data_IF_244025808411
#
_entry.id   IF_244025808411
#
_cell.length_a   1.000
_cell.length_b   1.000
_cell.length_c   1.000
_cell.angle_alpha   90.00
_cell.angle_beta   90.00
_cell.angle_gamma   90.00
#
_symmetry.space_group_name_H-M   'P 1'
#
loop_
_entity.id
_entity.type
_entity.pdbx_description
1 polymer ?
#
# COMPACT_ATOMS: atom_id res chain seq x y z
N UNK A 1 -14.67 -15.90 11.85
CA UNK A 1 -15.68 -16.64 11.18
C UNK A 1 -16.19 -15.93 9.62
N UNK A 2 -16.97 -15.18 9.48
CA UNK A 2 -17.09 -14.02 8.26
C UNK A 2 -15.97 -14.00 7.80
N UNK A 3 -14.91 -12.78 8.65
CA UNK A 3 -13.68 -12.49 7.45
C UNK A 3 -12.98 -14.14 6.61
N UNK A 4 -12.77 -15.05 7.64
CA UNK A 4 -11.99 -16.43 7.46
C UNK A 4 -12.66 -16.99 6.00
N UNK A 5 -14.24 -16.68 6.06
CA UNK A 5 -14.54 -17.36 4.72
C UNK A 5 -14.72 -16.46 3.24
N UNK A 6 -14.17 -15.08 3.54
CA UNK A 6 -14.49 -14.43 2.61
C UNK A 6 -13.27 -14.80 2.23
N UNK A 7 -12.27 -14.43 3.13
CA UNK A 7 -10.74 -14.46 2.56
C UNK A 7 -10.46 -16.14 1.40
N UNK A 8 -11.07 -17.32 1.75
CA UNK A 8 -11.19 -18.13 0.86
C UNK A 8 -11.88 -17.96 -0.50
N UNK A 9 -12.48 -16.90 -0.72
CA UNK A 9 -13.44 -16.38 -2.24
C UNK A 9 -12.74 -15.33 -2.24
N UNK A 10 -11.91 -14.86 -1.83
CA UNK A 10 -11.55 -12.96 -3.11
C UNK A 10 -9.99 -13.40 -3.06
N UNK A 11 -9.61 -13.05 -4.16
CA UNK A 11 -8.49 -12.59 -4.43
C UNK A 11 -7.69 -11.59 -3.56
N UNK A 12 -8.41 -10.57 -3.06
CA UNK A 12 -7.67 -9.95 -2.28
C UNK A 12 -8.77 -9.17 -1.01
N UNK A 13 -8.48 -8.93 0.25
CA UNK A 13 -9.26 -8.56 1.31
C UNK A 13 -8.61 -8.03 1.74
N UNK A 14 -9.55 -6.60 1.83
CA UNK A 14 -8.84 -5.50 2.45
C UNK A 14 -9.34 -5.10 3.81
N UNK A 15 -9.12 -5.22 5.00
CA UNK A 15 -9.43 -5.10 6.06
C UNK A 15 -9.58 -3.61 6.62
N UNK A 16 -10.56 -2.67 7.21
CA UNK A 16 -10.61 -1.87 7.53
C UNK A 16 -10.90 -1.84 8.57
N UNK A 17 -10.52 -1.48 10.20
CA UNK A 17 -10.94 -1.95 11.62
C UNK A 17 -11.49 -0.29 11.88
N UNK A 18 -12.51 -0.67 12.25
CA UNK A 18 -13.56 0.93 13.41
C UNK A 18 -12.62 0.89 14.14
N UNK A 19 -12.01 0.11 14.72
CA UNK A 19 -11.04 1.04 16.01
C UNK A 19 -9.96 1.71 15.91
N UNK A 20 -9.78 2.09 14.68
CA UNK A 20 -8.73 2.71 14.01
C UNK A 20 -9.43 4.03 13.43
N UNK A 21 -10.26 4.01 13.45
CA UNK A 21 -11.33 5.10 12.79
C UNK A 21 -10.83 6.36 14.27
N UNK A 22 -10.79 5.35 15.60
CA UNK A 22 -11.00 6.30 16.86
C UNK A 22 -9.28 6.66 17.11
N UNK A 23 -8.43 6.52 16.19
CA UNK A 23 -6.98 7.45 15.88
C UNK A 23 -6.84 8.05 15.40
N UNK A 24 -7.78 8.77 13.85
CA UNK A 24 -7.93 9.16 12.87
C UNK A 24 -9.02 10.67 13.38
N UNK A 25 -10.08 10.27 14.08
CA UNK A 25 -11.05 11.73 14.32
C UNK A 25 -11.02 11.72 15.78
N UNK A 26 -11.22 13.16 16.01
CA UNK A 26 -11.35 13.91 17.42
C UNK A 26 -12.23 13.36 18.10
N UNK A 27 -11.87 13.51 19.38
CA UNK A 27 -12.92 12.51 20.34
C UNK A 27 -14.09 13.16 20.84
N UNK A 28 -14.25 14.05 20.28
CA UNK A 28 -15.64 14.75 20.31
C UNK A 28 -16.71 14.65 19.25
N UNK A 29 -16.18 13.94 18.65
CA UNK A 29 -16.61 13.82 16.82
C UNK A 29 -18.59 12.90 16.80
N UNK A 30 -19.23 13.07 16.32
CA UNK A 30 -20.27 12.73 16.13
C UNK A 30 -20.35 11.26 16.11
N UNK A 31 -20.96 10.22 16.26
CA UNK A 31 -21.07 8.62 15.88
C UNK A 31 -21.51 8.40 13.97
N UNK A 32 -22.26 9.52 13.63
CA UNK A 32 -22.74 9.73 11.92
C UNK A 32 -21.58 10.40 11.68
N UNK A 33 -20.66 11.19 11.83
CA UNK A 33 -19.85 11.83 11.61
C UNK A 33 -18.26 10.86 11.28
N UNK A 34 -18.70 10.20 12.90
CA UNK A 34 -17.11 9.50 12.75
C UNK A 34 -17.36 7.80 11.26
N UNK A 35 -18.31 7.28 11.41
CA UNK A 35 -18.70 6.85 10.02
C UNK A 35 -18.59 7.39 9.11
N UNK A 36 -18.99 8.54 8.77
CA UNK A 36 -18.60 8.96 7.49
C UNK A 36 -17.23 9.25 6.80
N UNK A 37 -16.59 9.27 8.08
CA UNK A 37 -14.76 8.97 7.82
C UNK A 37 -14.75 7.36 6.79
N UNK A 38 -15.20 6.70 7.87
CA UNK A 38 -15.45 4.72 7.18
C UNK A 38 -15.81 4.93 6.19
N UNK A 39 -16.63 5.44 5.94
CA UNK A 39 -16.85 5.38 4.40
C UNK A 39 -16.48 6.29 3.11
N UNK A 40 -15.82 7.17 3.57
CA UNK A 40 -14.57 8.33 2.98
C UNK A 40 -13.72 7.03 2.60
N UNK A 41 -12.81 6.27 3.82
CA UNK A 41 -11.56 5.84 3.71
C UNK A 41 -11.85 4.32 2.90
N UNK A 42 -13.10 3.61 3.05
CA UNK A 42 -13.33 2.55 1.86
C UNK A 42 -13.97 3.56 0.84
N UNK A 43 -14.47 4.85 0.36
CA UNK A 43 -14.71 5.12 -1.18
C UNK A 43 -13.07 5.35 -1.87
N UNK A 44 -12.71 6.02 -0.96
CA UNK A 44 -11.11 6.13 -1.06
C UNK A 44 -9.93 5.30 -2.09
N UNK A 45 -10.52 4.03 -1.07
CA UNK A 45 -9.82 3.07 -1.64
C UNK A 45 -10.39 1.98 -3.07
N UNK A 46 -11.43 2.54 -2.80
CA UNK A 46 -11.94 1.59 -4.38
C UNK A 46 -11.62 2.90 -5.48
N UNK A 47 -11.71 3.97 -5.06
CA UNK A 47 -11.80 5.15 -6.09
C UNK A 47 -9.65 5.10 -6.29
N UNK A 48 -9.43 4.98 -5.44
CA UNK A 48 -7.76 4.63 -5.88
C UNK A 48 -7.40 3.45 -6.33
N UNK A 49 -7.85 2.61 -6.63
CA UNK A 49 -7.54 1.12 -6.85
C UNK A 49 -8.19 1.71 -8.44
N UNK A 50 -9.37 1.67 -8.76
CA UNK A 50 -9.95 1.30 -9.57
C UNK A 50 -9.71 2.56 -10.92
N UNK A 51 -9.34 4.08 -10.46
CA UNK A 51 -8.98 4.77 -11.29
C UNK A 51 -7.96 4.92 -11.65
N UNK A 52 -7.02 4.26 -11.21
CA UNK A 52 -5.72 4.04 -11.91
C UNK A 52 -5.72 3.10 -13.30
N UNK A 53 -7.00 2.11 -13.34
CA UNK A 53 -7.20 1.52 -14.45
C UNK A 53 -8.27 2.18 -15.22
N UNK A 54 -9.20 2.62 -14.69
CA UNK A 54 -10.33 3.44 -15.83
C UNK A 54 -9.94 4.69 -16.47
N UNK A 55 -9.00 5.26 -15.80
CA UNK A 55 -8.99 6.96 -16.04
C UNK A 55 -7.76 6.55 -16.75
N UNK A 56 -7.46 7.77 -17.81
CA UNK A 56 -5.75 8.07 -18.16
C UNK A 56 -5.29 8.64 -17.59
N UNK A 57 -4.20 8.43 -16.13
CA UNK A 57 -3.47 9.34 -15.99
C UNK A 57 -2.42 9.94 -16.34
N UNK A 58 -1.93 10.92 -15.83
CA UNK A 58 -0.32 11.40 -16.90
C UNK A 58 0.55 10.01 -16.47
N UNK A 59 0.35 8.99 -15.53
CA UNK A 59 1.04 7.87 -15.30
C UNK A 59 0.00 6.84 -15.82
N UNK A 60 -0.39 5.84 -16.90
CA UNK A 60 -1.02 4.90 -16.89
C UNK A 60 -0.35 4.12 -16.70
N UNK A 61 -1.67 2.83 -15.91
CA UNK A 61 -1.32 1.05 -15.88
C UNK A 61 -2.22 0.62 -16.78
N UNK A 62 -1.60 -0.61 -16.75
CA UNK A 62 -2.56 -1.27 -17.22
C UNK A 62 -2.94 -2.16 -16.33
N UNK A 63 -4.32 -2.94 -16.66
CA UNK A 63 -4.96 -3.95 -15.60
C UNK A 63 -4.07 -5.32 -15.19
N UNK A 64 -3.20 -5.56 -16.13
CA UNK A 64 -3.00 -6.63 -15.71
C UNK A 64 -1.47 -6.23 -14.67
N UNK A 65 -0.88 -5.40 -15.07
CA UNK A 65 -0.13 -4.64 -13.64
C UNK A 65 -1.18 -4.91 -12.62
N UNK A 66 -1.92 -4.64 -12.23
CA UNK A 66 -2.56 -4.50 -10.73
C UNK A 66 -3.13 -5.87 -10.47
N UNK A 67 -3.98 -6.78 -11.46
CA UNK A 67 -3.96 -7.99 -11.44
C UNK A 67 -2.87 -8.36 -10.83
N UNK A 68 -1.79 -8.36 -11.48
CA UNK A 68 -0.61 -8.87 -10.88
C UNK A 68 -0.08 -8.88 -9.61
N UNK A 69 -0.55 -7.64 -8.81
CA UNK A 69 -0.22 -7.78 -7.31
C UNK A 69 -1.39 -8.03 -6.41
N UNK A 70 -2.45 -7.95 -7.07
CA UNK A 70 -3.82 -8.23 -6.60
C UNK A 70 -4.42 -9.61 -6.64
N UNK A 71 -4.35 -10.32 -7.27
CA UNK A 71 -4.16 -11.74 -7.50
C UNK A 71 -3.50 -12.76 -6.65
N UNK A 72 -4.74 -13.56 -6.02
CA UNK A 72 -4.21 -13.92 -5.03
C UNK A 72 -3.07 -13.57 -3.73
N UNK A 73 -3.46 -12.19 -3.61
CA UNK A 73 -2.54 -11.30 -2.50
C UNK A 73 -3.03 -11.59 -1.17
N UNK A 74 -4.28 -12.12 -0.99
CA UNK A 74 -4.58 -12.46 0.74
C UNK A 74 -5.03 -11.06 0.85
N UNK A 75 -4.36 -11.01 2.44
CA UNK A 75 -4.53 -9.47 3.41
C UNK A 75 -4.09 -8.76 2.36
N UNK A 76 -4.98 -7.33 2.44
CA UNK A 76 -4.52 -6.15 1.78
C UNK A 76 -4.67 -5.19 3.08
N UNK A 77 -3.77 -4.30 2.86
CA UNK A 77 -3.80 -2.82 3.94
C UNK A 77 -3.91 -1.69 3.21
N UNK A 78 -4.57 -0.57 3.73
CA UNK A 78 -4.33 0.98 3.17
C UNK A 78 -4.00 1.94 3.71
N UNK A 79 -3.14 2.87 3.49
CA UNK A 79 -2.74 3.99 3.61
C UNK A 79 -3.25 5.16 2.96
N UNK A 80 -4.15 6.44 3.50
CA UNK A 80 -4.25 7.10 3.37
C UNK A 80 -3.50 8.52 3.73
N UNK A 81 -2.51 9.46 2.67
CA UNK A 81 -2.32 10.43 2.97
C UNK A 81 -2.23 11.55 2.33
N UNK A 82 -2.83 13.15 2.84
CA UNK A 82 -3.06 14.20 2.26
C UNK A 82 -1.77 15.12 2.65
N UNK A 83 -1.32 16.06 1.86
CA UNK A 83 -0.10 17.02 1.55
C UNK A 83 -0.89 18.72 0.63
N UNK A 84 -0.15 19.35 1.50
CA UNK A 84 -0.58 20.84 0.95
C UNK A 84 0.74 21.79 0.93
N UNK A 85 0.57 22.61 0.46
CA UNK A 85 2.16 23.60 -0.19
C UNK A 85 3.31 22.93 -0.51
N UNK A 86 4.48 23.60 0.09
CA UNK A 86 5.68 23.14 -0.66
C UNK A 86 6.15 21.67 -1.10
N UNK A 87 6.06 21.11 0.20
CA UNK A 87 6.53 19.39 0.19
C UNK A 87 4.86 18.59 0.17
N UNK A 88 3.96 19.27 -0.36
CA UNK A 88 2.98 18.19 -0.20
C UNK A 88 3.05 17.10 -0.69
N UNK A 89 3.43 16.48 -1.39
CA UNK A 89 3.86 15.64 -2.11
C UNK A 89 4.67 14.10 -1.31
N UNK A 90 5.72 14.77 -0.86
CA UNK A 90 6.68 13.82 0.18
C UNK A 90 5.98 14.25 1.54
N UNK A 91 4.74 15.04 1.91
CA UNK A 91 4.40 15.02 2.81
C UNK A 91 3.06 14.36 3.12
N UNK A 92 2.10 14.28 1.63
CA UNK A 92 1.28 13.26 2.02
C UNK A 92 1.93 11.37 1.87
N UNK A 93 2.88 11.59 0.82
CA UNK A 93 3.77 10.15 1.01
C UNK A 93 4.21 9.55 2.39
N UNK A 94 4.53 10.42 2.91
CA UNK A 94 5.00 9.88 4.52
C UNK A 94 3.63 9.45 5.41
N UNK A 95 2.13 10.66 5.30
CA UNK A 95 1.18 10.26 5.77
C UNK A 95 1.03 8.69 5.25
N UNK A 96 0.46 8.12 3.74
CA UNK A 96 0.05 8.04 3.44
C UNK A 96 0.98 6.11 4.37
N UNK A 97 1.44 6.50 4.67
CA UNK A 97 2.75 4.98 4.99
C UNK A 97 2.96 5.00 6.18
N UNK A 98 2.54 5.96 6.89
CA UNK A 98 2.53 5.92 8.40
C UNK A 98 1.29 6.00 8.67
N UNK A 99 0.15 6.19 8.42
CA UNK A 99 -1.18 5.75 8.44
C UNK A 99 -1.82 4.67 9.56
N UNK A 100 -2.23 5.15 10.35
CA UNK A 100 -3.16 4.46 11.37
C UNK A 100 -3.60 3.04 11.02
N UNK A 101 -4.11 2.95 9.66
CA UNK A 101 -4.21 1.89 8.87
C UNK A 101 -4.11 0.48 8.35
N UNK A 102 -2.51 1.03 8.28
CA UNK A 102 -1.41 -0.07 8.75
C UNK A 102 -1.30 -0.22 9.56
N UNK A 103 -1.66 -2.00 9.61
CA UNK A 103 -1.89 -3.01 10.69
C UNK A 103 -0.71 -3.03 10.94
N UNK A 104 0.32 -3.36 9.93
CA UNK A 104 1.70 -4.15 9.64
C UNK A 104 2.65 -2.89 8.85
N UNK A 105 4.04 -2.97 9.27
CA UNK A 105 4.81 -2.24 8.60
C UNK A 105 4.84 -2.31 7.18
N UNK A 106 5.12 -1.69 6.45
CA UNK A 106 4.77 -1.46 4.74
C UNK A 106 6.13 -2.20 4.40
N UNK A 107 6.90 -2.18 4.78
CA UNK A 107 8.64 -3.11 4.31
C UNK A 107 7.99 -4.27 4.21
N UNK A 108 6.99 -5.48 4.92
CA UNK A 108 6.68 -6.54 4.35
C UNK A 108 5.83 -6.83 3.64
N UNK A 109 5.45 -5.29 3.27
CA UNK A 109 4.45 -5.77 1.50
C UNK A 109 5.32 -6.87 0.74
N UNK A 110 4.75 -7.80 0.10
CA UNK A 110 4.93 -7.92 -1.43
C UNK A 110 4.71 -7.32 -2.72
N UNK A 111 3.37 -7.17 -2.32
CA UNK A 111 2.85 -6.27 -3.62
C UNK A 111 2.45 -4.65 -2.75
N UNK A 112 2.63 -3.55 -3.91
CA UNK A 112 2.31 -2.20 -3.59
C UNK A 112 1.49 -1.85 -4.58
N UNK A 113 0.67 -1.32 -4.43
CA UNK A 113 -0.47 -0.51 -5.19
C UNK A 113 -0.65 1.31 -4.61
N UNK A 114 -0.20 2.13 -5.07
CA UNK A 114 -0.29 2.97 -4.94
C UNK A 114 -0.47 4.14 -5.99
N UNK A 115 -1.72 5.30 -5.75
CA UNK A 115 -2.15 6.64 -6.46
C UNK A 115 -1.94 7.85 -6.14
N UNK A 116 -1.53 8.72 -7.19
CA UNK A 116 -1.21 9.86 -6.92
C UNK A 116 -2.18 10.72 -7.18
N UNK A 117 -3.32 11.55 -6.39
CA UNK A 117 -4.29 12.60 -7.05
C UNK A 117 -4.10 13.75 -6.45
N UNK A 118 -3.59 14.78 -7.86
CA UNK A 118 -3.23 15.93 -6.98
C UNK A 118 -3.99 17.33 -8.49
N UNK A 119 -4.16 18.51 -8.42
CA UNK A 119 -4.62 19.12 -9.18
C UNK A 119 -3.19 19.41 -10.46
N UNK A 120 -3.95 20.36 -11.56
CA UNK A 120 -3.56 20.65 -12.33
C UNK A 120 -1.58 21.11 -12.40
N UNK A 121 -1.73 21.80 -11.21
CA UNK A 121 -0.66 22.57 -10.27
C UNK A 121 0.32 20.95 -9.92
N UNK A 122 0.12 19.85 -10.10
CA UNK A 122 0.82 18.66 -9.58
C UNK A 122 2.00 18.43 -10.75
N UNK A 123 3.21 18.59 -10.01
CA UNK A 123 4.25 18.32 -11.36
C UNK A 123 5.35 17.24 -11.07
N UNK A 124 5.66 16.44 -11.83
CA UNK A 124 6.46 15.51 -12.51
C UNK A 124 7.60 15.30 -11.26
N UNK A 125 7.94 16.48 -10.98
CA UNK A 125 8.95 16.42 -10.10
C UNK A 125 8.58 15.94 -8.67
N UNK A 126 7.50 16.55 -8.21
CA UNK A 126 6.20 15.77 -6.82
C UNK A 126 5.97 14.36 -6.93
N UNK A 127 5.92 14.31 -8.14
CA UNK A 127 5.02 12.71 -8.47
C UNK A 127 6.78 11.78 -8.02
N UNK A 128 8.06 12.23 -8.29
CA UNK A 128 8.99 11.71 -8.06
C UNK A 128 9.64 11.53 -6.62
N UNK A 129 9.77 12.99 -6.40
CA UNK A 129 9.75 12.91 -4.70
C UNK A 129 9.06 11.99 -3.49
N UNK A 130 6.96 11.97 -4.25
CA UNK A 130 6.56 10.97 -3.57
C UNK A 130 6.85 9.48 -3.76
N UNK A 131 7.20 9.18 -4.62
CA UNK A 131 7.55 7.88 -5.30
C UNK A 131 8.80 7.74 -4.29
N UNK A 132 9.83 8.43 -4.54
CA UNK A 132 10.99 8.04 -3.97
C UNK A 132 10.93 7.68 -2.04
N UNK A 133 10.31 8.88 -1.40
CA UNK A 133 9.68 8.24 0.31
C UNK A 133 9.12 6.78 -0.07
N UNK A 134 7.77 6.33 -1.08
CA UNK A 134 7.58 5.26 -0.65
C UNK A 134 8.50 3.95 -1.08
N UNK A 135 9.21 4.23 -2.17
CA UNK A 135 10.41 3.40 -2.60
C UNK A 135 11.08 3.13 -1.26
N UNK A 136 11.56 3.80 -0.53
CA UNK A 136 12.82 3.59 -0.01
C UNK A 136 11.84 2.83 1.78
N UNK A 137 10.51 3.05 2.10
CA UNK A 137 9.81 2.53 2.91
C UNK A 137 9.59 1.38 2.89
N UNK A 138 9.76 0.54 1.65
CA UNK A 138 9.03 -0.89 1.50
C UNK A 138 10.24 -2.04 0.60
N UNK A 139 10.00 -2.80 0.90
CA UNK A 139 10.85 -3.85 0.48
C UNK A 139 11.47 -3.93 -1.13
N UNK A 140 12.70 -4.21 -1.23
CA UNK A 140 13.52 -4.04 -2.19
C UNK A 140 13.25 -4.41 -3.80
N UNK A 141 12.34 -5.98 -3.04
CA UNK A 141 11.89 -7.14 -3.94
C UNK A 141 10.57 -6.67 -4.31
N UNK A 142 9.91 -6.01 -3.66
CA UNK A 142 8.18 -5.53 -4.06
C UNK A 142 8.10 -5.35 -4.99
N UNK A 143 6.60 -5.88 -5.47
CA UNK A 143 6.19 -5.41 -6.48
C UNK A 143 5.60 -4.02 -7.10
N UNK A 144 5.82 -3.30 -7.15
CA UNK A 144 5.25 -1.54 -7.26
C UNK A 144 4.64 -0.89 -8.08
N UNK A 145 3.46 -0.72 -8.30
CA UNK A 145 2.79 -0.42 -9.28
C UNK A 145 2.15 1.00 -8.80
N UNK A 146 1.79 2.17 -9.39
CA UNK A 146 1.93 3.43 -8.99
C UNK A 146 1.16 3.88 -10.42
N UNK A 147 0.23 4.50 -10.21
CA UNK A 147 -0.68 5.67 -11.05
C UNK A 147 -0.81 7.21 -10.61
N UNK A 148 -0.81 8.45 -11.43
CA UNK A 148 -1.10 9.63 -11.14
C UNK A 148 -1.84 10.04 -11.69
N UNK A 149 -3.14 10.66 -11.60
CA UNK A 149 -4.04 11.27 -11.48
C UNK A 149 -4.37 12.77 -11.99
N UNK A 150 -5.12 13.56 -12.32
CA UNK A 150 -5.55 14.44 -12.06
C UNK A 150 -6.64 15.04 -11.41
N UNK A 151 -7.32 15.64 -10.88
CA UNK A 151 -8.21 16.00 -10.04
C UNK A 151 -8.46 17.54 -10.06
N UNK A 152 -9.13 18.27 -10.86
CA UNK A 152 -9.76 19.81 -10.45
C UNK A 152 -9.95 20.47 -9.55
N UNK A 153 -10.64 19.43 -8.29
CA UNK A 153 -10.98 19.76 -7.24
C UNK A 153 -9.94 19.66 -6.10
N UNK A 154 -8.93 19.58 -6.77
CA UNK A 154 -7.51 19.30 -5.85
C UNK A 154 -6.31 20.21 -5.74
N UNK A 155 -6.87 21.21 -6.80
CA UNK A 155 -6.00 22.60 -6.74
C UNK A 155 -5.07 22.83 -5.23
N UNK A 156 -3.34 22.89 -5.25
CA UNK A 156 -2.38 23.00 -4.29
C UNK A 156 -2.28 21.83 -3.40
N UNK A 157 -3.07 20.51 -3.75
CA UNK A 157 -3.47 19.67 -2.48
C UNK A 157 -2.82 18.17 -3.12
N UNK A 158 -2.48 17.37 -2.58
CA UNK A 158 -2.21 15.97 -3.26
C UNK A 158 -2.20 14.93 -2.18
N UNK A 159 -2.96 13.98 -2.40
CA UNK A 159 -3.89 12.66 -1.48
C UNK A 159 -2.96 11.31 -2.78
N UNK A 160 -2.03 10.99 -1.40
CA UNK A 160 -1.82 9.64 -1.87
C UNK A 160 -2.68 8.43 -1.12
N UNK A 161 -2.78 7.59 -2.05
CA UNK A 161 -3.71 6.18 -1.11
C UNK A 161 -2.84 4.98 -1.71
N UNK A 162 -2.15 4.44 -0.72
CA UNK A 162 -1.43 3.07 -0.48
C UNK A 162 -2.47 1.84 -0.85
N UNK A 163 -2.05 1.19 -1.10
CA UNK A 163 -2.62 -0.40 -0.56
C UNK A 163 -1.46 -1.19 -0.85
N UNK A 164 -1.42 -1.73 0.28
CA UNK A 164 -0.23 -2.89 0.47
C UNK A 164 -0.60 -3.90 0.36
N UNK A 165 0.24 -5.33 0.20
CA UNK A 165 -0.50 -6.81 -0.16
C UNK A 165 0.33 -8.02 -0.08
N UNK A 166 0.07 -8.97 0.16
CA UNK A 166 1.10 -10.41 0.61
C UNK A 166 1.77 -10.12 1.62
N UNK A 167 1.01 -9.53 2.71
CA UNK A 167 1.40 -9.96 3.78
C UNK A 167 1.03 -11.37 4.85
N UNK A 168 2.10 -11.78 4.95
CA UNK A 168 2.05 -13.25 5.12
C UNK A 168 1.80 -13.47 7.01
N UNK A 169 -0.09 -13.22 7.59
CA UNK A 169 0.04 -13.39 8.73
C UNK A 169 0.62 -14.50 9.29
N UNK A 170 0.95 -13.84 10.85
CA UNK A 170 1.30 -15.51 11.44
C UNK A 170 0.36 -16.24 11.57
N UNK A 171 -0.78 -16.26 11.27
CA UNK A 171 -1.66 -17.18 11.06
C UNK A 171 -1.76 -18.63 10.03
N UNK A 172 -1.03 -17.42 8.79
CA UNK A 172 -1.23 -18.23 7.95
C UNK A 172 -0.01 -19.67 8.37
N UNK A 173 1.41 -19.36 9.01
CA UNK A 173 2.07 -20.53 9.34
C UNK A 173 1.26 -21.53 10.02
N UNK A 174 0.16 -21.64 10.69
CA UNK A 174 -0.75 -22.28 11.53
C UNK A 174 -1.43 -23.25 10.65
N UNK A 175 -1.94 -22.60 9.41
CA UNK A 175 -2.76 -23.78 8.39
C UNK A 175 -1.72 -24.25 7.69
N UNK A 176 -0.85 -23.58 7.19
CA UNK A 176 0.09 -24.25 6.43
C UNK A 176 0.85 -24.97 7.20
N UNK A 177 1.24 -25.03 8.49
CA UNK A 177 1.97 -26.34 9.20
C UNK A 177 0.35 -27.70 9.68
N UNK A 178 -0.37 -27.21 9.79
CA UNK A 178 -1.40 -28.33 9.29
C UNK A 178 -1.56 -29.10 7.94
N UNK A 179 -1.03 -28.19 6.99
CA UNK A 179 -1.43 -28.90 5.41
C UNK A 179 0.07 -29.37 5.21
N UNK A 180 1.20 -29.34 5.82
CA UNK A 180 2.10 -29.89 5.10
C UNK A 180 3.22 -30.80 6.55
N UNK A 181 2.29 -31.56 7.37
CA UNK A 181 3.34 -32.08 8.23
C UNK A 181 4.73 -32.57 8.29
N UNK A 182 5.32 -31.31 9.83
CA UNK A 182 5.92 -31.26 10.54
C UNK A 182 7.53 -31.62 9.80
N UNK A 183 7.72 -30.31 9.30
CA UNK A 183 9.26 -30.05 9.16
C UNK A 183 9.19 -29.02 10.21
N UNK A 184 10.75 -29.32 10.72
CA UNK A 184 11.48 -28.83 12.11
C UNK A 184 12.01 -27.33 11.70
N UNK A 185 11.22 -26.42 12.12
CA UNK A 185 10.61 -24.90 11.76
C UNK A 185 11.99 -24.62 13.04
N UNK A 186 12.71 -25.17 13.79
CA UNK A 186 13.74 -24.64 14.65
C UNK A 186 15.09 -24.39 13.51
N UNK A 187 15.60 -25.68 13.08
CA UNK A 187 16.23 -25.59 11.98
C UNK A 187 16.32 -24.13 11.14
N UNK A 188 14.80 -24.10 10.12
CA UNK A 188 14.91 -23.62 9.76
C UNK A 188 14.65 -21.80 10.13
N UNK A 189 14.36 -21.56 11.21
CA UNK A 189 14.45 -19.88 12.00
C UNK A 189 16.22 -20.19 12.39
N UNK A 190 16.91 -21.08 12.59
CA UNK A 190 18.65 -20.57 12.40
C UNK A 190 18.99 -20.28 11.64
N UNK A 191 18.59 -21.13 10.72
CA UNK A 191 19.25 -20.77 9.17
C UNK A 191 19.20 -19.85 8.47
N UNK A 192 18.10 -19.16 8.84
CA UNK A 192 17.81 -17.38 8.21
C UNK A 192 18.43 -16.58 9.03
N UNK A 193 18.68 -16.99 10.24
CA UNK A 193 19.38 -15.97 11.20
C UNK A 193 20.69 -16.13 11.15
N UNK A 194 21.66 -17.09 10.70
CA UNK A 194 22.79 -17.31 9.94
C UNK A 194 23.34 -16.54 8.73
N UNK A 195 21.99 -16.22 8.01
CA UNK A 195 22.47 -16.27 6.92
C UNK A 195 22.14 -14.48 6.80
N UNK A 196 22.11 -13.73 8.17
CA UNK A 196 22.01 -12.27 7.80
C UNK A 196 23.79 -11.51 8.08
N UNK A 197 24.51 -12.52 8.38
CA UNK A 197 25.83 -12.08 8.71
C UNK A 197 26.72 -11.81 7.26
N UNK A 198 26.28 -12.65 6.33
CA UNK A 198 27.24 -12.40 5.29
C UNK A 198 26.86 -12.02 3.92
N UNK A 199 25.92 -10.85 4.41
CA UNK A 199 25.03 -9.97 2.93
C UNK A 199 25.94 -8.49 3.07
N UNK A 200 27.33 -8.56 1.78
CA UNK A 200 27.90 -7.61 1.36
C UNK A 200 27.34 -6.20 1.22
N UNK A 201 27.99 -4.86 0.42
CA UNK A 201 26.95 -3.86 0.76
C UNK A 201 25.60 -3.89 -0.41
N UNK A 202 24.50 -3.21 0.19
CA UNK A 202 22.85 -3.68 -0.77
C UNK A 202 23.41 -2.90 -1.75
N UNK A 203 22.86 -3.97 -2.54
CA UNK A 203 22.28 -3.06 -3.98
C UNK A 203 21.20 -2.16 -4.48
N UNK A 204 21.78 -1.33 -4.65
CA UNK A 204 20.56 0.16 -4.89
C UNK A 204 19.74 -0.48 -5.96
N UNK A 205 18.12 -0.88 -5.54
CA UNK A 205 17.48 -0.73 -7.20
C UNK A 205 17.36 1.05 -8.35
N UNK A 206 17.91 0.93 -8.96
CA UNK A 206 18.25 1.88 -9.69
C UNK A 206 16.98 2.82 -10.57
N UNK A 207 16.51 3.49 -9.85
CA UNK A 207 15.06 4.01 -10.21
C UNK A 207 15.31 4.73 -11.89
N UNK A 208 16.64 4.55 -12.55
CA UNK A 208 16.52 4.71 -14.04
C UNK A 208 16.14 3.39 -14.53
N UNK A 209 16.33 2.27 -14.22
CA UNK A 209 15.25 1.03 -14.87
C UNK A 209 13.84 1.14 -14.39
N UNK A 210 13.68 2.08 -13.73
CA UNK A 210 11.72 1.70 -13.07
C UNK A 210 11.69 3.07 -14.62
N UNK A 211 11.92 3.85 -14.79
CA UNK A 211 11.48 5.07 -15.71
C UNK A 211 12.04 4.41 -17.29
N UNK A 212 12.55 3.33 -17.63
CA UNK A 212 12.66 2.67 -18.53
C UNK A 212 11.65 1.92 -18.71
N UNK A 213 11.42 1.20 -17.66
CA UNK A 213 9.62 -0.08 -18.09
C UNK A 213 8.66 0.73 -18.54
N UNK A 214 8.40 2.17 -18.13
CA UNK A 214 7.43 2.85 -18.83
C UNK A 214 7.53 3.51 -19.82
N UNK A 215 8.59 3.42 -20.71
CA UNK A 215 8.93 3.45 -22.10
C UNK A 215 8.35 2.58 -23.56
#
# INVERSE_FOLDING_TARGET
>A
DAIANLRDRVDTLIVVSNDKLLQIVPDNTPLQDAFSVADDILRQGVVGISEIIVRPGLINVDFADVRSVMADAGSALMGIGTGSGKTRAQDAAVAAISSPLLDFPIERAKGIVFNITGGHDMTLHEINSAAEVIYEAVDPNANIIFGALVDDNMENEISITVVATGFTQPGDTQLMLEANGAVDLAAFYQKSKTNKDEMGPKASGNIKDFWKKLR
#
